data_IF_148130711438
#
_entry.id   IF_148130711438
#
_cell.length_a   1.000
_cell.length_b   1.000
_cell.length_c   1.000
_cell.angle_alpha   90.00
_cell.angle_beta   90.00
_cell.angle_gamma   90.00
#
_symmetry.space_group_name_H-M   'P 1'
#
loop_
_entity.id
_entity.type
_entity.pdbx_description
1 polymer ?
#
# COMPACT_ATOMS: atom_id res chain seq x y z
N UNK A 1 -3.24 7.96 56.01
CA UNK A 1 -4.69 7.06 54.95
C UNK A 1 -5.49 8.05 54.21
N UNK A 2 -4.99 8.68 52.96
CA UNK A 2 -5.56 9.06 52.35
C UNK A 2 -5.99 8.77 50.42
N UNK A 3 -7.03 8.59 50.52
CA UNK A 3 -7.59 7.73 48.80
C UNK A 3 -7.70 9.07 48.39
N UNK A 4 -6.34 8.96 47.48
CA UNK A 4 -6.19 10.13 46.18
C UNK A 4 -7.22 9.75 45.10
N UNK A 5 -8.45 10.74 44.93
CA UNK A 5 -9.42 10.47 43.76
C UNK A 5 -8.66 10.84 42.58
N UNK A 6 -8.57 9.08 41.98
CA UNK A 6 -8.27 9.03 40.37
C UNK A 6 -9.37 9.26 39.74
N UNK A 7 -9.56 10.90 39.92
CA UNK A 7 -10.91 11.58 38.66
C UNK A 7 -10.24 11.07 37.57
N UNK A 8 -11.13 10.45 36.94
CA UNK A 8 -11.20 9.89 35.29
C UNK A 8 -11.40 12.03 34.67
N UNK A 9 -9.95 11.97 34.24
CA UNK A 9 -9.80 13.23 33.86
C UNK A 9 -10.11 12.94 32.15
N UNK A 10 -11.59 13.02 31.45
CA UNK A 10 -11.39 13.14 30.13
C UNK A 10 -10.21 13.68 29.56
N UNK A 11 -9.88 12.72 28.36
CA UNK A 11 -8.54 12.96 27.35
C UNK A 11 -8.72 14.63 27.08
N UNK A 12 -7.27 15.44 27.26
CA UNK A 12 -7.28 16.55 26.21
C UNK A 12 -7.56 15.85 25.48
N UNK A 13 -7.83 17.08 24.04
CA UNK A 13 -7.65 16.46 22.76
C UNK A 13 -6.22 16.30 22.38
N UNK A 14 -5.44 16.74 22.62
CA UNK A 14 -3.69 16.52 22.31
C UNK A 14 -3.53 14.77 23.15
N UNK A 15 -3.61 14.93 23.89
CA UNK A 15 -3.77 13.00 24.57
C UNK A 15 -4.44 12.22 23.58
N UNK A 16 -5.81 12.71 23.53
CA UNK A 16 -6.70 11.96 22.58
C UNK A 16 -6.21 11.07 21.30
N UNK A 17 -5.38 12.62 20.30
CA UNK A 17 -4.83 12.63 18.92
C UNK A 17 -3.62 11.78 19.25
N UNK A 18 -2.56 12.04 20.40
CA UNK A 18 -1.37 11.24 20.47
C UNK A 18 -1.67 9.16 20.98
N UNK A 19 -2.96 9.33 21.30
CA UNK A 19 -3.51 8.05 21.49
C UNK A 19 -4.01 7.20 20.27
N UNK A 20 -4.96 7.88 19.42
CA UNK A 20 -5.12 7.60 18.06
C UNK A 20 -3.61 7.10 17.22
N UNK A 21 -2.78 8.29 17.36
CA UNK A 21 -1.81 7.93 16.53
C UNK A 21 -0.05 6.86 16.49
N UNK A 22 -0.39 6.09 18.22
CA UNK A 22 0.21 5.47 18.36
C UNK A 22 0.29 3.94 17.30
N UNK A 23 1.03 3.44 17.14
CA UNK A 23 1.37 2.35 16.23
C UNK A 23 1.57 1.21 17.13
N UNK A 24 1.04 -0.26 16.75
CA UNK A 24 1.39 -1.82 17.63
C UNK A 24 3.38 -1.84 17.02
N UNK A 25 3.91 -1.17 17.58
CA UNK A 25 5.35 -1.85 17.00
C UNK A 25 5.73 -2.71 17.45
N UNK A 26 7.00 -3.80 17.08
CA UNK A 26 7.48 -4.79 16.95
C UNK A 26 8.76 -4.91 16.44
N UNK A 27 9.95 -5.26 17.29
CA UNK A 27 11.06 -5.88 16.55
C UNK A 27 10.85 -6.97 15.62
N UNK A 28 11.90 -7.71 15.17
CA UNK A 28 12.10 -8.93 14.31
C UNK A 28 11.88 -9.80 15.13
N UNK A 29 12.53 -9.56 16.69
CA UNK A 29 11.71 -10.98 17.92
C UNK A 29 10.89 -10.87 18.52
N UNK A 30 9.79 -9.92 17.90
CA UNK A 30 8.26 -9.93 18.60
C UNK A 30 8.29 -9.51 19.71
N UNK A 31 9.16 -8.76 20.11
CA UNK A 31 8.69 -7.71 21.36
C UNK A 31 8.42 -6.30 21.15
N UNK A 32 7.84 -6.23 21.56
CA UNK A 32 6.89 -4.53 21.95
C UNK A 32 7.78 -3.61 22.51
N UNK A 33 8.72 -3.10 20.93
CA UNK A 33 9.29 -1.81 21.34
C UNK A 33 8.82 -0.50 20.73
N UNK A 34 9.08 0.81 21.66
CA UNK A 34 8.41 1.95 20.81
C UNK A 34 10.28 2.83 20.11
N UNK A 35 9.53 3.02 19.02
CA UNK A 35 10.46 3.75 18.48
C UNK A 35 11.20 5.60 19.45
N UNK A 36 12.31 5.31 19.21
CA UNK A 36 12.98 6.31 20.05
C UNK A 36 13.91 7.24 18.81
N UNK A 37 14.04 6.69 17.57
CA UNK A 37 14.65 7.47 16.68
C UNK A 37 14.10 7.27 14.96
N UNK A 38 13.97 8.95 14.59
CA UNK A 38 13.29 9.30 13.59
C UNK A 38 12.81 7.92 12.13
N UNK A 39 14.04 7.47 11.80
CA UNK A 39 13.94 6.32 10.97
C UNK A 39 14.90 5.02 11.98
N UNK A 40 14.43 3.84 12.31
CA UNK A 40 14.44 2.77 12.68
C UNK A 40 14.07 1.51 11.63
N UNK A 41 14.64 0.95 10.58
CA UNK A 41 14.55 -0.21 10.36
C UNK A 41 14.76 -1.71 10.68
N UNK A 42 14.78 -1.41 12.25
CA UNK A 42 14.64 -2.62 13.20
C UNK A 42 13.53 -2.93 13.87
N UNK A 43 12.38 -2.07 13.15
CA UNK A 43 11.14 -1.86 14.03
C UNK A 43 10.23 -2.28 12.79
N UNK A 44 8.59 -2.76 12.65
CA UNK A 44 8.19 -2.43 11.97
C UNK A 44 6.46 -2.74 13.17
N UNK A 45 5.54 -1.93 12.04
CA UNK A 45 4.36 -1.52 12.88
C UNK A 45 3.37 -2.91 12.21
N UNK A 46 3.36 -3.61 13.03
CA UNK A 46 2.59 -4.67 12.87
C UNK A 46 0.84 -4.50 12.62
N UNK A 47 0.28 -4.03 13.45
CA UNK A 47 -1.04 -3.57 13.07
C UNK A 47 -1.22 -3.17 11.65
N UNK A 48 -0.63 -2.06 10.93
CA UNK A 48 -0.51 -1.81 9.58
C UNK A 48 0.05 -3.11 8.75
N UNK A 49 1.01 -3.46 9.40
CA UNK A 49 1.45 -5.28 8.52
C UNK A 49 -0.10 -6.06 7.76
N UNK A 50 -0.42 -6.31 9.19
CA UNK A 50 -1.48 -7.27 9.44
C UNK A 50 -2.64 -6.99 8.93
N UNK A 51 -3.43 -5.28 9.06
CA UNK A 51 -4.49 -5.14 7.78
C UNK A 51 -3.97 -4.94 6.95
N UNK A 52 -3.11 -4.48 6.20
CA UNK A 52 -2.75 -4.87 4.75
C UNK A 52 -2.61 -5.91 4.26
N UNK A 53 -2.65 -7.50 4.67
CA UNK A 53 -2.61 -8.37 4.42
C UNK A 53 -3.86 -9.13 4.37
N UNK A 54 -4.76 -8.78 5.42
CA UNK A 54 -5.75 -9.25 5.87
C UNK A 54 -6.82 -8.80 4.99
N UNK A 55 -6.74 -7.34 4.56
CA UNK A 55 -7.33 -6.76 3.09
C UNK A 55 -6.98 -7.35 1.92
N UNK A 56 -6.04 -7.36 1.53
CA UNK A 56 -5.02 -7.96 0.67
C UNK A 56 -5.67 -9.34 -0.21
N UNK A 57 -5.63 -10.55 1.25
CA UNK A 57 -6.64 -11.66 0.95
C UNK A 57 -7.86 -11.51 0.79
N UNK A 58 -8.81 -10.61 1.52
CA UNK A 58 -10.23 -10.27 1.26
C UNK A 58 -10.34 -10.05 0.14
N UNK A 59 -9.49 -9.06 -0.48
CA UNK A 59 -9.58 -8.21 -1.76
C UNK A 59 -9.74 -9.86 -2.97
N UNK A 60 -8.52 -10.71 -2.72
CA UNK A 60 -8.02 -11.80 -4.07
C UNK A 60 -9.32 -12.66 -3.51
N UNK A 61 -9.73 -12.92 -2.04
CA UNK A 61 -10.95 -14.18 -2.01
C UNK A 61 -12.33 -13.79 -3.14
N UNK A 62 -12.67 -12.08 -2.56
CA UNK A 62 -13.64 -11.61 -3.12
C UNK A 62 -13.52 -11.73 -5.24
N UNK A 63 -12.46 -11.44 -5.56
CA UNK A 63 -11.79 -11.39 -6.70
C UNK A 63 -12.40 -12.87 -7.13
N UNK A 64 -11.31 -13.66 -6.46
CA UNK A 64 -11.70 -15.05 -6.57
C UNK A 64 -13.36 -15.72 -6.61
N UNK A 65 -13.97 -15.44 -5.98
CA UNK A 65 -15.70 -15.82 -5.99
C UNK A 65 -16.09 -15.33 -7.13
N UNK A 66 -16.05 -13.80 -7.25
CA UNK A 66 -16.67 -13.41 -8.49
C UNK A 66 -16.30 -14.02 -10.03
N UNK A 67 -15.22 -14.73 -10.15
CA UNK A 67 -14.75 -15.01 -11.30
C UNK A 67 -14.94 -16.52 -11.39
N UNK A 68 -15.32 -17.56 -10.24
CA UNK A 68 -15.94 -18.72 -10.01
C UNK A 68 -17.37 -18.71 -10.32
N UNK A 69 -18.29 -17.45 -10.23
CA UNK A 69 -19.52 -17.85 -10.59
C UNK A 69 -19.70 -16.63 -11.59
N UNK A 70 -18.88 -16.39 -12.13
CA UNK A 70 -19.07 -15.95 -13.96
C UNK A 70 -19.40 -16.94 -14.75
N UNK A 71 -20.48 -16.05 -15.51
CA UNK A 71 -21.23 -17.06 -16.38
C UNK A 71 -20.83 -16.05 -17.73
N UNK A 72 -21.12 -16.81 -19.10
CA UNK A 72 -21.36 -16.38 -20.19
C UNK A 72 -22.25 -15.41 -20.49
N UNK A 73 -23.44 -15.75 -19.85
CA UNK A 73 -24.96 -15.40 -19.67
C UNK A 73 -24.57 -13.34 -19.71
N UNK A 74 -26.10 -13.25 -19.33
CA UNK A 74 -26.05 -11.47 -18.77
C UNK A 74 -25.31 -12.06 -17.38
N UNK A 75 -24.73 -11.19 -16.87
CA UNK A 75 -24.10 -10.82 -15.53
C UNK A 75 -24.93 -10.32 -14.93
N UNK A 76 -25.14 -10.81 -13.59
CA UNK A 76 -25.88 -10.29 -12.09
C UNK A 76 -25.08 -8.78 -11.80
N UNK A 77 -25.68 -8.56 -10.73
CA UNK A 77 -24.80 -6.83 -10.34
C UNK A 77 -23.73 -7.23 -9.30
N UNK A 78 -23.33 -8.27 -9.11
CA UNK A 78 -21.52 -8.48 -8.72
C UNK A 78 -20.88 -9.30 -9.72
N UNK A 79 -21.11 -9.62 -10.48
CA UNK A 79 -20.53 -9.76 -11.92
C UNK A 79 -20.18 -8.87 -12.51
N UNK A 80 -20.93 -8.03 -12.81
CA UNK A 80 -20.74 -6.93 -14.18
C UNK A 80 -20.15 -5.67 -13.24
N UNK A 81 -20.29 -5.58 -11.65
CA UNK A 81 -18.86 -4.37 -11.33
C UNK A 81 -17.56 -5.45 -11.96
N UNK A 82 -17.53 -6.41 -11.24
CA UNK A 82 -16.00 -6.92 -10.97
C UNK A 82 -15.45 -7.00 -12.54
N UNK A 83 -16.86 -7.24 -13.40
CA UNK A 83 -15.86 -7.05 -15.10
C UNK A 83 -15.98 -5.68 -15.58
N UNK A 84 -16.26 -4.68 -14.72
CA UNK A 84 -16.10 -3.67 -15.50
C UNK A 84 -14.88 -2.90 -14.54
N UNK A 85 -15.33 -3.51 -13.46
CA UNK A 85 -13.38 -3.07 -13.29
C UNK A 85 -12.14 -3.66 -14.07
N UNK A 86 -12.00 -4.58 -14.30
CA UNK A 86 -11.26 -5.55 -14.89
C UNK A 86 -11.10 -5.10 -16.32
N UNK A 87 -11.99 -4.87 -17.03
CA UNK A 87 -12.28 -3.99 -17.99
C UNK A 87 -11.69 -2.46 -18.24
N UNK A 88 -11.97 -1.96 -17.33
CA UNK A 88 -11.34 -0.72 -17.12
C UNK A 88 -9.62 -0.74 -16.79
N UNK A 89 -8.93 -1.37 -15.94
CA UNK A 89 -7.61 -1.87 -15.72
C UNK A 89 -7.13 -2.08 -17.12
N UNK A 90 -7.47 -3.48 -17.94
CA UNK A 90 -7.47 -3.99 -18.80
C UNK A 90 -6.98 -3.04 -20.21
N UNK A 91 -7.96 -1.80 -20.25
CA UNK A 91 -8.00 -1.02 -21.37
C UNK A 91 -7.05 0.27 -20.72
N UNK A 92 -6.95 0.47 -19.77
CA UNK A 92 -5.44 1.17 -19.40
C UNK A 92 -4.12 0.77 -19.95
N UNK A 93 -4.24 -0.96 -19.35
CA UNK A 93 -3.31 -1.34 -19.76
C UNK A 93 -2.74 -1.81 -21.28
N UNK A 94 -3.90 -1.62 -21.93
CA UNK A 94 -3.70 -1.70 -23.88
C UNK A 94 -3.01 -0.36 -23.82
N UNK A 95 -3.50 0.41 -23.89
CA UNK A 95 -2.90 2.00 -23.43
C UNK A 95 -1.75 2.14 -23.42
N UNK A 96 -0.94 1.27 -22.45
CA UNK A 96 0.57 1.69 -22.47
C UNK A 96 1.13 0.22 -22.99
N UNK A 97 0.90 -0.48 -22.50
CA UNK A 97 1.84 -1.91 -22.96
C UNK A 97 1.31 -2.34 -24.10
N UNK A 98 2.41 -2.18 -25.31
CA UNK A 98 1.40 -2.70 -26.52
C UNK A 98 1.93 -4.61 -26.62
N UNK A 99 2.99 -5.46 -25.62
CA UNK A 99 2.97 -6.27 -25.72
C UNK A 99 2.02 -7.34 -24.98
N UNK A 100 1.34 -8.22 -26.15
CA UNK A 100 0.16 -8.78 -25.28
C UNK A 100 0.71 -9.80 -23.93
N UNK A 101 2.16 -10.51 -24.38
CA UNK A 101 2.23 -11.30 -23.20
C UNK A 101 2.89 -10.61 -22.00
N UNK A 102 3.50 -8.94 -21.98
CA UNK A 102 3.75 -8.53 -20.55
C UNK A 102 2.12 -7.82 -20.06
N UNK A 103 1.26 -7.72 -21.00
CA UNK A 103 -0.16 -7.60 -20.32
C UNK A 103 -1.02 -9.19 -19.71
N UNK A 104 -0.44 -10.07 -19.88
CA UNK A 104 -1.16 -11.14 -19.45
C UNK A 104 -0.80 -11.02 -18.10
N UNK A 105 0.15 -10.43 -17.69
CA UNK A 105 0.47 -10.40 -15.96
C UNK A 105 0.40 -9.30 -15.73
N UNK A 106 0.95 -8.03 -15.96
CA UNK A 106 0.51 -6.97 -16.12
C UNK A 106 -0.85 -6.62 -15.50
N UNK A 107 -1.97 -6.97 -16.59
CA UNK A 107 -3.56 -5.94 -15.76
C UNK A 107 -3.68 -7.23 -15.00
N UNK A 108 -3.65 -8.07 -14.41
CA UNK A 108 -3.94 -8.73 -13.11
C UNK A 108 -2.96 -8.41 -12.19
N UNK A 109 -2.48 -8.28 -12.36
CA UNK A 109 -1.35 -7.01 -11.06
C UNK A 109 -1.85 -6.26 -10.63
N UNK A 110 -2.08 -5.67 -11.60
CA UNK A 110 -2.59 -4.13 -11.66
C UNK A 110 -3.87 -3.93 -11.06
N UNK A 111 -4.95 -4.78 -11.74
CA UNK A 111 -5.90 -4.96 -10.42
C UNK A 111 -5.91 -5.50 -9.43
N UNK A 112 -5.32 -6.12 -8.95
CA UNK A 112 -4.89 -6.93 -7.61
C UNK A 112 -4.61 -5.82 -6.58
N UNK A 113 -3.39 -4.91 -7.25
CA UNK A 113 -3.23 -3.75 -6.45
C UNK A 113 -4.23 -2.77 -6.45
N UNK A 114 -4.91 -2.23 -7.26
CA UNK A 114 -6.01 -1.55 -7.19
C UNK A 114 -6.79 -1.75 -6.40
N UNK A 115 -7.29 -3.32 -6.46
CA UNK A 115 -8.27 -3.35 -5.37
C UNK A 115 -7.52 -3.21 -4.25
N UNK A 116 -6.66 -3.73 -3.37
CA UNK A 116 -6.22 -4.21 -2.23
C UNK A 116 -5.97 -2.59 -1.64
N UNK A 117 -5.32 -1.86 -2.55
CA UNK A 117 -5.30 -0.38 -2.59
C UNK A 117 -6.80 0.25 -1.54
N UNK A 118 -8.04 0.17 -2.87
CA UNK A 118 -8.98 0.84 -2.96
C UNK A 118 -9.61 0.46 -1.27
N UNK A 119 -9.41 -0.90 -0.83
CA UNK A 119 -9.77 -1.41 0.33
C UNK A 119 -9.05 -1.08 1.48
N UNK A 120 -8.10 -0.68 1.63
CA UNK A 120 -7.31 0.19 2.36
C UNK A 120 -7.47 1.14 2.74
N UNK A 121 -8.29 1.90 1.90
CA UNK A 121 -7.81 3.15 2.03
C UNK A 121 -9.99 3.00 2.41
N UNK A 122 -10.56 2.43 2.02
CA UNK A 122 -11.51 2.18 2.29
C UNK A 122 -12.28 2.11 3.96
N UNK A 123 -11.02 1.70 4.82
CA UNK A 123 -11.34 1.51 5.88
C UNK A 123 -11.13 2.94 6.71
N UNK A 124 -10.61 4.28 5.70
CA UNK A 124 -11.19 5.56 6.44
C UNK A 124 -12.15 6.17 6.12
N UNK A 125 -12.97 5.35 5.55
CA UNK A 125 -14.74 5.47 5.95
C UNK A 125 -15.37 5.38 6.87
N UNK A 126 -14.71 4.17 7.47
CA UNK A 126 -14.79 3.88 8.90
C UNK A 126 -14.99 4.62 9.65
N UNK A 127 -15.50 4.63 10.90
CA UNK A 127 -15.67 5.81 11.88
C UNK A 127 -14.71 5.35 13.12
N UNK A 128 -13.80 6.43 13.24
CA UNK A 128 -12.39 6.14 13.58
C UNK A 128 -12.35 5.36 15.09
N UNK A 129 -13.38 5.14 16.33
CA UNK A 129 -13.71 3.93 16.89
C UNK A 129 -14.24 3.22 16.85
N UNK A 130 -14.48 2.48 15.85
CA UNK A 130 -15.34 1.16 15.47
C UNK A 130 -14.46 0.44 15.66
N UNK A 131 -13.17 -0.48 15.15
CA UNK A 131 -12.32 -1.18 15.52
C UNK A 131 -11.97 -1.36 16.34
N UNK A 132 -10.96 0.08 16.83
CA UNK A 132 -10.18 -0.18 17.80
C UNK A 132 -11.49 0.45 19.11
N UNK A 133 -12.61 0.49 18.86
CA UNK A 133 -13.29 0.45 20.04
C UNK A 133 -13.48 -0.97 20.93
N UNK A 134 -14.31 -2.16 19.58
CA UNK A 134 -14.41 -3.32 19.84
C UNK A 134 -13.03 -3.92 20.06
N UNK A 135 -11.56 -3.52 19.49
CA UNK A 135 -10.41 -4.22 19.69
C UNK A 135 -10.15 -4.35 21.20
N UNK A 136 -10.45 -2.66 21.61
CA UNK A 136 -10.80 -2.72 23.23
C UNK A 136 -11.17 -3.31 24.59
N UNK A 137 -12.75 -3.37 23.72
CA UNK A 137 -14.07 -4.24 24.80
C UNK A 137 -12.81 -5.83 24.78
N UNK A 138 -12.79 -6.32 23.26
CA UNK A 138 -12.20 -8.19 23.13
C UNK A 138 -10.87 -8.05 23.33
N UNK A 139 -9.86 -7.06 22.92
CA UNK A 139 -8.36 -7.22 23.20
C UNK A 139 -7.61 -7.44 24.42
N UNK A 140 -8.07 -7.00 25.87
CA UNK A 140 -7.15 -7.27 26.86
C UNK A 140 -7.33 -8.78 27.63
N UNK A 141 -8.61 -9.30 27.08
CA UNK A 141 -9.13 -10.71 27.26
C UNK A 141 -8.41 -11.74 26.38
N UNK A 142 -7.52 -11.46 25.34
CA UNK A 142 -6.87 -12.18 24.32
C UNK A 142 -5.19 -11.68 24.81
N UNK A 143 -4.96 -10.76 25.84
CA UNK A 143 -3.81 -10.36 25.92
C UNK A 143 -3.18 -9.70 25.40
N UNK A 144 -3.85 -9.22 24.47
CA UNK A 144 -3.19 -7.78 23.39
C UNK A 144 -3.10 -6.51 24.03
N UNK A 145 -2.42 -5.94 22.96
CA UNK A 145 -2.19 -4.44 23.83
C UNK A 145 -3.21 -3.19 23.71
N UNK A 146 -3.90 -2.50 24.00
CA UNK A 146 -4.62 -1.55 23.58
C UNK A 146 -5.05 -0.67 22.81
N UNK A 147 -3.68 -0.70 22.39
CA UNK A 147 -3.91 -0.07 21.22
C UNK A 147 -3.65 -0.25 19.78
N UNK A 148 -4.36 -0.26 18.82
CA UNK A 148 -4.42 -1.17 17.08
C UNK A 148 -4.52 0.44 16.36
N UNK A 149 -3.90 0.62 15.28
CA UNK A 149 -3.97 1.62 13.83
C UNK A 149 -4.75 0.70 12.80
N UNK A 150 -5.73 1.40 12.67
CA UNK A 150 -6.55 0.09 11.81
C UNK A 150 -6.54 0.25 9.79
N UNK A 151 -6.08 1.50 10.17
CA UNK A 151 -5.25 2.29 8.42
C UNK A 151 -4.42 2.02 8.10
N UNK A 152 -3.86 0.73 7.37
CA UNK A 152 -2.81 0.82 6.70
C UNK A 152 -2.15 1.72 5.88
N UNK A 153 -2.83 2.54 5.17
CA UNK A 153 -2.55 3.78 3.94
C UNK A 153 -1.78 4.98 4.59
N UNK A 154 -2.29 4.88 5.92
CA UNK A 154 -2.25 6.36 6.61
C UNK A 154 -0.46 6.04 7.53
N UNK A 155 0.51 5.34 7.04
CA UNK A 155 1.26 4.48 7.62
C UNK A 155 2.27 4.89 6.62
N UNK A 156 3.38 6.12 6.81
CA UNK A 156 4.44 6.55 5.33
C UNK A 156 5.23 5.23 5.11
N UNK A 157 5.75 4.32 6.04
CA UNK A 157 6.34 3.29 5.42
C UNK A 157 5.50 2.04 5.07
N UNK A 158 4.65 1.52 5.30
CA UNK A 158 3.33 1.09 4.36
C UNK A 158 3.48 1.27 2.82
N UNK A 159 3.24 2.86 2.96
CA UNK A 159 2.60 4.01 1.49
C UNK A 159 4.70 3.83 0.84
N UNK A 160 5.44 4.07 1.24
CA UNK A 160 6.34 3.96 0.56
C UNK A 160 6.86 2.48 0.16
N UNK A 161 6.76 1.63 0.76
CA UNK A 161 6.84 0.17 0.20
C UNK A 161 6.33 -0.28 -0.37
N UNK A 162 5.02 0.21 -0.80
CA UNK A 162 3.78 -0.14 -1.79
C UNK A 162 4.80 0.62 -3.21
N UNK A 163 5.32 1.42 -3.19
CA UNK A 163 5.89 2.50 -4.12
C UNK A 163 6.83 1.73 -4.64
N UNK A 164 7.67 1.90 -3.69
CA UNK A 164 8.67 1.43 -3.85
C UNK A 164 8.75 -0.06 -4.40
N UNK A 165 7.96 -0.50 -4.35
CA UNK A 165 7.61 -1.92 -4.97
C UNK A 165 7.47 -2.49 -5.69
N UNK A 166 6.30 -1.64 -6.82
CA UNK A 166 5.91 -0.80 -8.13
C UNK A 166 7.34 -0.36 -8.98
N UNK A 167 7.66 0.57 -8.21
CA UNK A 167 8.91 0.75 -9.05
C UNK A 167 9.72 0.07 -9.29
N UNK A 168 10.02 -0.97 -8.20
CA UNK A 168 10.75 -2.03 -8.39
C UNK A 168 10.91 -2.67 -9.35
N UNK A 169 8.90 -3.36 -9.85
CA UNK A 169 8.86 -4.34 -10.51
C UNK A 169 8.99 -3.49 -11.81
N UNK A 170 8.51 -2.25 -12.13
CA UNK A 170 8.67 -1.18 -13.34
C UNK A 170 10.28 -1.57 -13.56
N UNK A 171 11.35 -1.13 -12.77
CA UNK A 171 12.69 -1.26 -13.26
C UNK A 171 13.08 -2.70 -14.01
N UNK A 172 12.63 -3.61 -12.85
CA UNK A 172 12.92 -5.23 -13.28
C UNK A 172 12.57 -5.25 -15.00
N UNK A 173 11.09 -4.98 -14.92
CA UNK A 173 10.71 -4.89 -15.78
C UNK A 173 11.43 -4.02 -17.39
N UNK A 174 11.78 -3.20 -17.16
CA UNK A 174 12.15 -2.38 -18.06
C UNK A 174 13.83 -2.81 -18.77
N UNK A 175 14.16 -3.23 -17.17
CA UNK A 175 15.73 -4.20 -17.99
C UNK A 175 15.30 -5.12 -18.43
N UNK A 176 14.46 -5.97 -18.26
CA UNK A 176 13.96 -7.25 -18.98
C UNK A 176 13.70 -7.47 -20.55
N UNK A 177 13.02 -6.00 -20.60
CA UNK A 177 12.71 -5.37 -21.94
C UNK A 177 13.71 -5.11 -22.99
N UNK A 178 14.22 -3.94 -22.22
CA UNK A 178 15.39 -3.28 -23.10
C UNK A 178 16.66 -3.75 -23.13
N UNK A 179 17.05 -4.89 -22.07
CA UNK A 179 18.26 -5.24 -21.96
C UNK A 179 19.07 -4.39 -21.12
N UNK A 180 20.09 -4.57 -20.07
CA UNK A 180 21.01 -3.45 -19.22
C UNK A 180 21.78 -2.59 -19.83
N UNK A 181 22.19 -2.97 -21.18
CA UNK A 181 22.77 -1.44 -22.09
C UNK A 181 21.93 -0.35 -22.80
N UNK A 182 19.86 -1.58 -23.13
CA UNK A 182 19.40 -0.15 -23.40
C UNK A 182 18.85 0.70 -22.38
N UNK A 183 18.74 0.24 -21.13
CA UNK A 183 18.27 0.71 -20.10
C UNK A 183 19.29 1.54 -19.22
N UNK A 184 20.75 1.38 -19.49
CA UNK A 184 21.63 2.44 -18.73
C UNK A 184 21.38 3.59 -19.78
N UNK A 185 21.63 3.40 -21.65
CA UNK A 185 21.56 4.51 -22.17
C UNK A 185 20.44 5.28 -22.02
N UNK A 186 19.24 4.96 -21.98
CA UNK A 186 17.63 5.41 -21.94
C UNK A 186 17.96 6.58 -21.04
N UNK A 187 19.07 6.49 -19.33
CA UNK A 187 19.24 6.98 -18.42
C UNK A 187 19.45 8.56 -18.54
N UNK A 188 20.75 8.33 -19.72
CA UNK A 188 21.84 9.40 -20.16
C UNK A 188 21.19 10.27 -21.85
N UNK A 189 20.60 9.68 -22.48
CA UNK A 189 19.90 10.04 -23.88
C UNK A 189 18.52 10.52 -23.60
N UNK A 190 17.32 9.62 -22.67
CA UNK A 190 15.95 10.46 -22.38
C UNK A 190 16.29 11.75 -21.34
N UNK A 191 15.48 12.60 -21.64
CA UNK A 191 14.29 12.95 -22.10
C UNK A 191 14.55 13.98 -23.75
N UNK A 192 16.07 14.52 -23.38
CA UNK A 192 16.56 15.40 -24.75
C UNK A 192 17.18 15.13 -25.98
N UNK A 193 17.39 13.64 -25.79
CA UNK A 193 18.13 13.00 -26.73
C UNK A 193 19.29 13.20 -26.43
N UNK A 194 20.22 11.98 -27.77
CA UNK A 194 21.62 11.45 -27.39
C UNK A 194 22.50 12.46 -27.69
N UNK A 195 22.75 13.64 -26.89
CA UNK A 195 23.60 14.46 -27.75
C UNK A 195 24.82 14.70 -26.31
N UNK A 196 25.83 13.96 -26.32
CA UNK A 196 26.51 14.26 -25.10
C UNK A 196 26.71 15.81 -24.17
N UNK A 197 26.22 16.21 -24.39
CA UNK A 197 26.18 17.93 -23.52
C UNK A 197 25.46 18.04 -22.78
N UNK A 198 23.86 17.01 -23.15
CA UNK A 198 22.62 16.61 -22.85
C UNK A 198 22.75 15.32 -21.74
N UNK A 199 23.44 14.84 -21.61
CA UNK A 199 23.95 13.56 -20.70
C UNK A 199 24.07 13.87 -19.08
N UNK A 200 24.12 15.09 -18.73
CA UNK A 200 23.82 15.23 -17.37
C UNK A 200 22.62 15.47 -16.81
N UNK A 201 21.99 16.74 -17.83
CA UNK A 201 20.72 17.21 -17.51
C UNK A 201 19.66 15.58 -17.94
N UNK A 202 19.90 14.64 -18.63
CA UNK A 202 18.85 13.90 -18.50
C UNK A 202 19.29 12.76 -17.50
N UNK A 203 20.27 12.80 -16.97
CA UNK A 203 20.58 11.63 -16.06
C UNK A 203 19.78 12.47 -14.86
N UNK A 204 19.69 13.74 -14.52
CA UNK A 204 19.05 14.33 -13.68
C UNK A 204 17.63 14.42 -13.79
N UNK A 205 16.92 14.98 -15.36
CA UNK A 205 15.87 14.43 -15.14
C UNK A 205 14.98 13.19 -14.94
N UNK A 206 16.17 11.88 -15.55
CA UNK A 206 15.54 10.63 -14.93
C UNK A 206 15.56 10.54 -13.39
N UNK A 207 16.62 10.90 -12.75
CA UNK A 207 16.46 10.89 -11.37
C UNK A 207 15.60 11.45 -10.80
N UNK A 208 14.88 12.55 -10.93
CA UNK A 208 14.05 13.34 -10.78
C UNK A 208 12.53 12.36 -10.70
N UNK A 209 12.34 12.05 -12.20
CA UNK A 209 11.37 11.22 -12.56
C UNK A 209 11.24 10.01 -11.82
N UNK A 210 12.60 9.39 -11.42
CA UNK A 210 12.00 8.13 -10.25
C UNK A 210 11.92 8.32 -9.22
N UNK A 211 12.17 9.40 -8.58
CA UNK A 211 11.81 9.91 -7.35
C UNK A 211 10.37 10.82 -7.31
N UNK A 212 10.00 11.17 -8.43
CA UNK A 212 8.64 11.22 -8.64
C UNK A 212 7.55 9.93 -8.60
N UNK A 213 8.09 9.00 -9.12
CA UNK A 213 7.02 8.17 -9.34
C UNK A 213 7.24 7.60 -7.95
N UNK A 214 8.11 7.53 -7.19
CA UNK A 214 8.11 6.61 -5.93
C UNK A 214 7.15 7.56 -5.31
N UNK A 215 6.88 9.12 -4.99
CA UNK A 215 6.38 9.45 -3.99
C UNK A 215 4.73 9.76 -4.96
N UNK A 216 4.42 9.26 -6.17
CA UNK A 216 3.08 9.53 -7.03
C UNK A 216 2.48 8.31 -7.29
N UNK A 217 3.32 7.45 -6.43
CA UNK A 217 2.52 5.76 -6.52
C UNK A 217 2.20 5.49 -4.87
#
# INVERSE_FOLDING_TARGET
MSAENAGAHAPTAGEYIQHHLQHLQMNFSFEGVKQTSIVDFSLFNLDSVVFSLVLGVIGCLVMWAAARKATSGVPGRFQAGFELLAEMVENQAKGVIHNAKSRKLISPLALTVFVWIFLMNAMDMLPVDLIPGAWHAAGPALGFKDYLRVVPTADLSSTLGLSCSVLFICLVYNIKIKGLGGWAHELIAAPFGDHWALYPINFLMQMIEYLAKTVSH
#
